data_IF_749786903511
#
_entry.id   IF_749786903511
#
_cell.length_a   1.000
_cell.length_b   1.000
_cell.length_c   1.000
_cell.angle_alpha   90.00
_cell.angle_beta   90.00
_cell.angle_gamma   90.00
#
_symmetry.space_group_name_H-M   'P 1'
#
loop_
_entity.id
_entity.type
_entity.pdbx_description
1 polymer ?
#
# COMPACT_ATOMS: atom_id res chain seq x y z
N UNK A 1 -23.91 -3.47 27.35
CA UNK A 1 -22.88 -3.86 25.75
C UNK A 1 -23.28 -4.62 25.10
N UNK A 2 -23.58 -5.18 23.58
CA UNK A 2 -24.32 -6.14 23.28
C UNK A 2 -22.85 -6.92 21.89
N UNK A 3 -22.74 -8.41 22.49
CA UNK A 3 -21.53 -8.70 21.14
C UNK A 3 -21.47 -8.24 19.71
N UNK A 4 -22.81 -7.53 19.17
CA UNK A 4 -22.98 -7.16 18.09
C UNK A 4 -22.06 -5.45 17.66
N UNK A 5 -22.00 -4.87 19.20
CA UNK A 5 -21.11 -3.20 19.06
C UNK A 5 -19.97 -3.73 19.71
N UNK A 6 -19.40 -4.81 20.07
CA UNK A 6 -17.80 -5.15 20.53
C UNK A 6 -17.23 -5.61 18.70
N UNK A 7 -18.01 -6.20 17.79
CA UNK A 7 -17.96 -6.68 16.02
C UNK A 7 -17.82 -5.80 15.66
N UNK A 8 -19.08 -4.51 15.66
CA UNK A 8 -18.91 -3.30 14.93
C UNK A 8 -17.36 -2.56 15.74
N UNK A 9 -16.94 -2.39 16.82
CA UNK A 9 -15.76 -1.79 16.74
C UNK A 9 -14.56 -2.78 16.34
N UNK A 10 -14.33 -3.52 16.86
CA UNK A 10 -13.30 -4.38 15.93
C UNK A 10 -13.19 -4.47 14.37
N UNK A 11 -14.28 -4.33 13.76
CA UNK A 11 -13.84 -3.99 12.31
C UNK A 11 -13.78 -2.73 11.73
N UNK A 12 -14.22 -1.41 12.72
CA UNK A 12 -13.92 -0.03 12.87
C UNK A 12 -12.34 -0.28 13.10
N UNK A 13 -11.74 -0.49 13.83
CA UNK A 13 -10.41 -0.76 14.10
C UNK A 13 -9.53 -0.98 13.23
N UNK A 14 -10.14 -2.56 12.38
CA UNK A 14 -9.80 -3.22 11.24
C UNK A 14 -9.41 -1.94 10.00
N UNK A 15 -10.41 -1.24 9.84
CA UNK A 15 -10.42 -0.16 8.78
C UNK A 15 -9.12 0.32 9.07
N UNK A 16 -9.41 1.34 10.30
CA UNK A 16 -7.95 2.17 10.84
C UNK A 16 -6.84 1.71 10.72
N UNK A 17 -6.20 0.42 10.60
CA UNK A 17 -5.23 0.03 10.57
C UNK A 17 -5.24 -0.59 8.90
N UNK A 18 -6.32 -0.74 7.90
CA UNK A 18 -5.94 -0.82 6.93
C UNK A 18 -5.89 0.45 5.90
N UNK A 19 -6.63 1.57 6.46
CA UNK A 19 -6.35 2.62 6.32
C UNK A 19 -4.50 3.70 6.44
N UNK A 20 -4.25 2.99 7.99
CA UNK A 20 -2.56 3.23 8.04
C UNK A 20 -1.82 2.72 7.13
N UNK A 21 -2.05 1.13 7.06
CA UNK A 21 -1.30 0.37 5.88
C UNK A 21 -1.32 1.02 4.61
N UNK A 22 -2.83 1.23 4.16
CA UNK A 22 -2.23 2.22 2.52
C UNK A 22 -1.56 3.52 2.56
N UNK A 23 -1.74 4.43 3.56
CA UNK A 23 -0.67 5.66 3.57
C UNK A 23 0.54 4.98 3.65
N UNK A 24 1.29 4.20 4.50
CA UNK A 24 2.40 3.72 4.57
C UNK A 24 3.09 3.05 3.05
N UNK A 25 2.06 2.15 2.41
CA UNK A 25 2.51 1.38 1.03
C UNK A 25 2.77 2.75 -0.25
N UNK A 26 1.55 3.84 -0.05
CA UNK A 26 1.84 4.95 -0.98
C UNK A 26 3.40 5.98 -1.04
N UNK A 27 3.51 5.98 0.54
CA UNK A 27 4.42 6.87 0.93
C UNK A 27 5.54 5.92 0.36
N UNK A 28 6.23 4.41 0.85
CA UNK A 28 6.77 3.65 0.20
C UNK A 28 6.91 3.60 -1.39
N UNK A 29 5.73 3.77 -2.06
CA UNK A 29 6.04 3.75 -3.60
C UNK A 29 6.25 5.27 -4.10
N UNK A 30 5.72 6.32 -3.62
CA UNK A 30 6.42 7.58 -3.82
C UNK A 30 8.23 7.64 -3.93
N UNK A 31 8.50 6.84 -2.72
CA UNK A 31 9.88 7.29 -2.14
C UNK A 31 10.56 6.06 -3.17
N UNK A 32 9.98 5.08 -3.60
CA UNK A 32 11.17 4.58 -4.60
C UNK A 32 10.65 4.94 -5.76
N UNK A 33 9.31 5.51 -6.73
CA UNK A 33 9.38 6.33 -7.95
C UNK A 33 10.27 7.77 -7.99
N UNK A 34 10.66 8.39 -6.81
CA UNK A 34 11.77 9.03 -6.23
C UNK A 34 13.16 8.48 -6.58
N UNK A 35 13.38 7.75 -6.38
CA UNK A 35 14.69 7.07 -5.99
C UNK A 35 14.96 6.59 -7.42
N UNK A 36 13.69 6.07 -8.69
CA UNK A 36 14.11 5.64 -9.76
C UNK A 36 14.17 7.04 -10.54
N UNK A 37 13.77 7.92 -10.25
CA UNK A 37 13.97 9.07 -11.09
C UNK A 37 15.05 9.52 -10.97
N UNK A 38 15.75 9.99 -9.56
CA UNK A 38 17.27 10.38 -9.32
C UNK A 38 17.94 9.25 -10.12
N UNK A 39 18.21 8.20 -9.84
CA UNK A 39 19.36 6.76 -10.51
C UNK A 39 18.98 7.01 -12.35
N UNK A 40 17.92 7.62 -12.85
CA UNK A 40 17.73 7.83 -14.07
C UNK A 40 18.44 9.11 -14.92
N UNK A 41 18.27 9.91 -14.04
CA UNK A 41 18.75 11.08 -13.80
C UNK A 41 20.57 11.22 -14.10
N UNK A 42 21.03 10.26 -12.83
CA UNK A 42 23.00 9.69 -13.33
C UNK A 42 22.91 8.87 -14.74
N UNK A 43 21.80 7.92 -15.07
CA UNK A 43 22.05 6.94 -16.05
C UNK A 43 22.15 7.83 -17.16
N UNK A 44 21.52 8.89 -17.34
CA UNK A 44 21.85 9.70 -18.59
C UNK A 44 22.56 10.80 -18.66
N UNK A 45 23.06 11.18 -17.09
CA UNK A 45 24.40 12.33 -17.27
C UNK A 45 26.19 10.99 -17.55
N UNK A 46 25.65 9.77 -17.24
CA UNK A 46 26.89 9.08 -16.87
C UNK A 46 26.80 8.52 -18.25
N UNK A 47 25.79 8.21 -19.16
CA UNK A 47 25.97 6.77 -19.85
C UNK A 47 26.00 5.46 -19.36
N UNK A 48 25.90 4.93 -18.13
CA UNK A 48 25.93 3.53 -17.13
C UNK A 48 24.53 3.42 -16.73
N UNK A 49 24.63 1.95 -16.52
CA UNK A 49 23.02 1.32 -16.51
C UNK A 49 23.21 1.12 -14.95
N UNK A 50 23.18 1.55 -14.32
CA UNK A 50 22.89 1.59 -12.48
C UNK A 50 21.29 0.94 -11.70
N UNK A 51 20.38 1.18 -12.85
CA UNK A 51 19.14 1.11 -12.25
C UNK A 51 18.95 -0.65 -11.88
N UNK A 52 18.57 -0.84 -10.40
CA UNK A 52 18.80 -2.60 -10.19
C UNK A 52 17.79 -3.14 -10.82
N UNK A 53 17.87 -4.41 -11.48
CA UNK A 53 16.98 -5.20 -12.22
C UNK A 53 15.57 -5.19 -10.61
N UNK A 54 16.04 -5.17 -9.29
CA UNK A 54 14.75 -5.55 -8.24
C UNK A 54 13.67 -4.19 -8.41
N UNK A 55 14.41 -3.22 -9.11
CA UNK A 55 13.52 -2.03 -8.75
C UNK A 55 12.29 -2.47 -9.09
N UNK A 56 11.97 -3.00 -10.65
CA UNK A 56 11.07 -3.19 -10.69
C UNK A 56 9.91 -3.97 -9.90
N UNK A 57 10.27 -4.98 -9.61
CA UNK A 57 9.97 -5.59 -8.71
C UNK A 57 9.39 -5.31 -7.12
N UNK A 58 9.78 -4.04 -6.87
CA UNK A 58 9.75 -3.31 -5.32
C UNK A 58 8.12 -2.65 -5.76
N UNK A 59 8.07 -2.28 -7.12
CA UNK A 59 6.88 -1.42 -7.28
C UNK A 59 5.89 -2.36 -7.54
N UNK A 60 5.55 -3.39 -8.38
CA UNK A 60 4.90 -4.15 -8.38
C UNK A 60 4.28 -4.87 -7.30
N UNK A 61 5.20 -5.26 -6.04
CA UNK A 61 4.63 -5.59 -4.82
C UNK A 61 4.04 -4.55 -4.30
N UNK A 62 4.49 -3.43 -4.00
CA UNK A 62 3.54 -2.26 -3.31
C UNK A 62 2.43 -1.75 -4.33
N UNK A 63 2.25 -2.58 -5.50
CA UNK A 63 0.79 -2.13 -6.46
C UNK A 63 -0.27 -3.59 -5.89
N UNK A 64 0.58 -4.47 -5.97
CA UNK A 64 0.33 -5.72 -5.48
C UNK A 64 -0.67 -5.48 -3.60
N UNK A 65 0.27 -5.21 -3.06
CA UNK A 65 -0.04 -4.74 -1.55
C UNK A 65 -1.09 -3.72 -1.66
N UNK A 66 -1.62 -2.88 -2.31
CA UNK A 66 -2.35 -1.43 -2.69
C UNK A 66 -3.59 -2.10 -2.86
N UNK A 67 -3.44 -2.98 -3.82
CA UNK A 67 -5.27 -3.76 -4.65
C UNK A 67 -5.35 -4.52 -2.88
N UNK A 68 -4.47 -5.41 -2.13
CA UNK A 68 -4.39 -6.23 -1.50
C UNK A 68 -6.05 -5.52 -0.45
N UNK A 69 -5.01 -4.14 0.00
CA UNK A 69 -5.30 -3.72 1.07
C UNK A 69 -7.14 -3.06 0.40
N UNK A 70 -7.49 -2.44 -0.34
CA UNK A 70 -8.42 -2.04 -0.87
C UNK A 70 -9.43 -3.32 -0.87
N UNK A 71 -8.94 -4.28 -1.85
CA UNK A 71 -10.20 -5.38 -1.46
C UNK A 71 -10.55 -5.85 -0.04
N UNK A 72 -9.53 -5.47 1.25
CA UNK A 72 -9.48 -6.02 2.71
C UNK A 72 -10.50 -5.31 3.00
N UNK A 73 -10.39 -3.64 2.84
CA UNK A 73 -11.52 -2.56 3.27
C UNK A 73 -12.94 -3.27 2.51
N UNK A 74 -12.84 -3.12 1.54
CA UNK A 74 -14.13 -3.47 0.48
C UNK A 74 -15.12 -4.85 1.53
N UNK A 75 -14.51 -5.93 1.68
CA UNK A 75 -14.76 -7.38 2.75
C UNK A 75 -15.38 -6.52 4.18
N UNK A 76 -14.48 -6.00 4.96
CA UNK A 76 -14.70 -4.83 5.81
C UNK A 76 -15.87 -4.08 6.18
N UNK A 77 -16.44 -3.76 5.18
CA UNK A 77 -17.32 -2.51 4.52
C UNK A 77 -18.66 -3.82 4.56
N UNK A 78 -18.39 -4.56 3.59
CA UNK A 78 -19.78 -5.87 3.31
C UNK A 78 -19.99 -6.33 4.89
N UNK A 79 -19.15 -6.56 5.78
CA UNK A 79 -19.22 -7.09 6.50
C UNK A 79 -20.47 -6.35 8.09
N UNK A 80 -19.15 -5.00 7.77
CA UNK A 80 -20.35 -3.75 8.68
C UNK A 80 -21.56 -3.45 8.36
N UNK A 81 -21.72 -3.55 7.09
CA UNK A 81 -22.81 -3.48 6.21
C UNK A 81 -24.55 -3.99 6.84
N UNK A 82 -23.73 -5.68 7.02
CA UNK A 82 -24.70 -6.52 7.54
C UNK A 82 -24.96 -6.84 8.94
N UNK A 83 -24.34 -5.77 9.92
CA UNK A 83 -24.51 -5.63 11.01
C UNK A 83 -24.95 -4.37 11.84
#
# INVERSE_FOLDING_TARGET
>A
MSGVEDVRAALEQVKDEINRARVCANTARRLVDEALAIIAGVESDHHERITPPQAGLVTADLDRTLESLSGSELAVDTVLSRL
#
